data_IF_152600533132
#
_entry.id   IF_152600533132
#
_cell.length_a   1.000
_cell.length_b   1.000
_cell.length_c   1.000
_cell.angle_alpha   90.00
_cell.angle_beta   90.00
_cell.angle_gamma   90.00
#
_symmetry.space_group_name_H-M   'P 1'
#
loop_
_entity.id
_entity.type
_entity.pdbx_description
1 polymer ?
#
# COMPACT_ATOMS: atom_id res chain seq x y z
N UNK A 1 -0.50 -13.46 -11.03
CA UNK A 1 -1.82 -14.39 -10.27
C UNK A 1 -3.01 -13.67 -10.86
N UNK A 2 -3.87 -14.08 -11.33
CA UNK A 2 -5.18 -13.64 -11.27
C UNK A 2 -5.60 -13.23 -9.72
N UNK A 3 -6.69 -11.66 -9.21
CA UNK A 3 -6.97 -11.29 -7.79
C UNK A 3 -5.53 -10.84 -6.94
N UNK A 4 -4.14 -11.11 -7.33
CA UNK A 4 -3.15 -10.61 -6.81
C UNK A 4 -3.03 -9.62 -6.51
N UNK A 5 -3.67 -8.53 -6.91
CA UNK A 5 -3.40 -7.10 -5.94
C UNK A 5 -4.83 -6.53 -5.61
N UNK A 6 -5.95 -7.86 -5.33
CA UNK A 6 -7.05 -7.80 -4.89
C UNK A 6 -6.94 -8.07 -3.31
N UNK A 7 -6.31 -9.43 -2.98
CA UNK A 7 -6.14 -9.91 -1.93
C UNK A 7 -5.16 -8.91 -1.11
N UNK A 8 -3.97 -8.41 -2.14
CA UNK A 8 -3.12 -7.51 -1.44
C UNK A 8 -3.57 -6.01 -0.88
N UNK A 9 -4.91 -5.42 -1.24
CA UNK A 9 -5.13 -4.55 -0.98
C UNK A 9 -6.41 -4.47 -0.45
N UNK A 10 -6.86 -5.62 0.11
CA UNK A 10 -7.95 -5.91 0.91
C UNK A 10 -7.70 -5.28 2.27
N UNK A 11 -6.81 -5.66 3.31
CA UNK A 11 -6.19 -5.60 4.33
C UNK A 11 -6.89 -3.85 4.43
N UNK A 12 -6.61 -2.99 3.67
CA UNK A 12 -7.12 -1.67 3.20
C UNK A 12 -8.42 -1.07 3.87
N UNK A 13 -9.23 -2.26 3.47
CA UNK A 13 -10.29 -1.72 3.16
C UNK A 13 -11.10 -2.43 4.58
N UNK A 14 -10.41 -3.80 5.11
CA UNK A 14 -10.85 -4.40 6.17
C UNK A 14 -10.49 -3.28 7.65
N UNK A 15 -9.29 -2.69 7.26
CA UNK A 15 -9.23 -1.39 8.44
C UNK A 15 -9.59 0.01 8.20
N UNK A 16 -10.78 0.17 7.34
CA UNK A 16 -10.90 1.27 7.06
C UNK A 16 -10.12 2.39 6.14
N UNK A 17 -9.47 1.78 5.76
CA UNK A 17 -8.11 3.06 5.21
C UNK A 17 -8.49 3.31 4.10
N UNK A 18 -8.30 4.55 3.58
CA UNK A 18 -8.40 5.39 2.03
C UNK A 18 -7.51 5.11 1.40
N UNK A 19 -7.22 5.24 0.31
CA UNK A 19 -6.49 5.19 -0.53
C UNK A 19 -6.64 6.39 -1.87
N UNK A 20 -5.39 7.53 -1.90
CA UNK A 20 -5.77 8.52 -2.61
C UNK A 20 -5.30 7.80 -3.94
N UNK A 21 -4.21 7.21 -3.68
CA UNK A 21 -3.32 6.86 -5.30
C UNK A 21 -2.90 5.54 -5.75
N UNK A 22 -2.86 5.16 -6.57
CA UNK A 22 -2.28 3.49 -7.16
C UNK A 22 -1.54 3.98 -8.36
N UNK A 23 -0.29 3.71 -8.28
CA UNK A 23 0.28 3.63 -9.34
C UNK A 23 1.57 2.34 -9.51
N UNK A 24 1.30 1.37 -10.66
CA UNK A 24 2.55 0.47 -10.86
C UNK A 24 3.27 0.72 -11.63
N UNK A 25 4.68 0.20 -11.40
CA UNK A 25 5.42 0.24 -12.00
C UNK A 25 6.19 -1.04 -12.48
N UNK A 26 6.97 -1.23 -13.57
CA UNK A 26 7.71 -2.26 -13.70
C UNK A 26 8.99 -2.27 -12.92
N UNK A 27 9.03 -4.01 -12.41
CA UNK A 27 9.99 -4.19 -11.40
C UNK A 27 12.22 -4.15 -12.70
N UNK A 28 12.51 -3.58 -12.15
CA UNK A 28 13.85 -4.03 -12.76
C UNK A 28 14.33 -5.29 -12.51
N UNK A 29 14.04 -5.82 -11.93
CA UNK A 29 14.44 -7.30 -11.11
C UNK A 29 14.00 -8.23 -12.36
N UNK A 30 12.77 -8.44 -12.88
CA UNK A 30 12.73 -9.31 -13.51
C UNK A 30 11.23 -8.88 -14.99
N UNK A 31 11.07 -9.49 -15.92
CA UNK A 31 10.01 -9.21 -16.61
C UNK A 31 8.95 -9.52 -15.69
N UNK A 32 7.92 -8.84 -15.68
CA UNK A 32 6.47 -9.17 -15.16
C UNK A 32 6.16 -9.14 -13.71
N UNK A 33 7.45 -8.46 -13.23
CA UNK A 33 7.45 -8.28 -12.00
C UNK A 33 6.71 -6.33 -11.89
N UNK A 34 5.88 -6.57 -10.77
CA UNK A 34 5.16 -4.67 -10.65
C UNK A 34 5.13 -4.48 -9.22
N UNK A 35 5.99 -3.36 -8.90
CA UNK A 35 6.39 -2.43 -7.78
C UNK A 35 4.98 -1.53 -7.58
N UNK A 36 3.88 -1.60 -6.69
CA UNK A 36 3.04 -0.38 -6.52
C UNK A 36 3.26 0.30 -5.41
N UNK A 37 3.22 1.88 -6.07
CA UNK A 37 3.31 3.18 -5.10
C UNK A 37 1.54 3.31 -4.61
N UNK A 38 1.72 3.51 -3.44
CA UNK A 38 -0.06 3.84 -3.09
C UNK A 38 0.06 5.09 -2.03
N UNK A 39 -0.56 5.61 -1.83
CA UNK A 39 -1.09 7.02 -1.18
C UNK A 39 -2.09 6.68 -0.17
N UNK A 40 -2.07 6.51 0.90
CA UNK A 40 -3.09 6.20 1.82
C UNK A 40 -3.35 7.45 2.93
N UNK A 41 -4.96 7.25 3.41
CA UNK A 41 -5.41 9.06 3.79
C UNK A 41 -4.57 8.48 5.74
N UNK A 42 -4.12 9.27 6.11
CA UNK A 42 -3.92 8.69 7.36
C UNK A 42 -2.56 8.39 7.62
N UNK A 43 -1.87 8.91 8.91
CA UNK A 43 -0.63 8.59 9.42
C UNK A 43 -0.03 7.11 9.61
N UNK A 44 1.23 6.55 9.28
CA UNK A 44 1.44 5.24 9.49
C UNK A 44 1.77 4.75 10.99
N UNK A 45 1.34 5.53 12.12
CA UNK A 45 1.17 5.81 13.52
C UNK A 45 -0.37 5.18 13.94
N UNK A 46 -0.82 5.84 12.73
CA UNK A 46 -2.43 5.68 13.50
C UNK A 46 -2.90 4.02 13.50
N UNK A 47 -3.82 3.50 14.12
CA UNK A 47 -3.95 2.44 14.39
C UNK A 47 -5.10 1.69 13.69
N UNK A 48 -5.70 2.40 12.74
CA UNK A 48 -5.96 1.68 11.24
C UNK A 48 -5.32 1.52 10.07
N UNK A 49 -4.29 2.42 10.25
CA UNK A 49 -3.00 2.48 8.82
C UNK A 49 -2.16 1.43 9.87
N UNK A 50 -1.86 1.05 11.07
CA UNK A 50 -0.66 0.86 11.35
C UNK A 50 -1.12 -0.46 11.07
N UNK A 51 -2.18 -1.12 11.43
CA UNK A 51 -2.85 -2.68 11.16
C UNK A 51 -2.79 -2.74 9.96
N UNK A 52 -3.29 -1.90 9.04
CA UNK A 52 -3.23 -2.53 7.45
C UNK A 52 -1.88 -3.00 6.93
N UNK A 53 -0.90 -1.97 6.88
CA UNK A 53 0.29 -2.20 6.55
C UNK A 53 1.12 -3.10 7.70
N UNK A 54 1.10 -3.59 8.55
CA UNK A 54 1.14 -4.93 8.80
C UNK A 54 0.53 -6.05 7.88
N UNK A 55 -0.18 -6.30 7.84
CA UNK A 55 -0.97 -7.08 7.36
C UNK A 55 -0.22 -6.82 5.65
N UNK A 56 -0.39 -5.92 5.08
CA UNK A 56 0.12 -5.97 3.79
C UNK A 56 1.28 -6.47 3.69
N UNK A 57 2.04 -6.03 4.86
CA UNK A 57 3.74 -6.57 4.96
C UNK A 57 4.11 -7.92 4.48
N UNK A 58 3.29 -8.53 5.02
CA UNK A 58 3.11 -10.02 4.97
C UNK A 58 2.42 -11.12 3.31
N UNK A 59 1.92 -10.15 3.03
CA UNK A 59 1.62 -10.43 1.42
C UNK A 59 2.51 -9.75 0.66
N UNK A 60 3.40 -8.52 0.81
CA UNK A 60 3.78 -8.20 -0.30
C UNK A 60 5.55 -9.33 0.31
N UNK A 61 6.29 -9.12 -1.83
CA UNK A 61 7.19 -9.91 -1.50
C UNK A 61 8.54 -8.68 -1.28
N UNK A 62 8.00 -7.78 -1.43
CA UNK A 62 8.57 -5.86 -1.08
C UNK A 62 7.56 -5.03 -0.75
N UNK A 63 7.71 -4.47 1.17
CA UNK A 63 7.30 -3.46 1.68
C UNK A 63 8.14 -2.72 1.88
N UNK A 64 7.81 -1.03 1.86
CA UNK A 64 8.57 -0.29 2.51
C UNK A 64 7.93 0.88 2.50
N UNK A 65 7.53 1.53 4.08
CA UNK A 65 7.03 2.83 4.11
C UNK A 65 8.21 3.47 3.60
N UNK A 66 7.47 4.89 2.72
CA UNK A 66 8.46 5.58 2.31
C UNK A 66 8.51 7.34 3.19
N UNK A 67 7.44 7.27 4.12
CA UNK A 67 6.73 8.23 5.00
C UNK A 67 5.39 8.56 5.36
N UNK A 68 5.39 9.40 6.16
CA UNK A 68 4.11 10.17 6.38
C UNK A 68 4.20 11.65 6.27
N UNK A 69 3.54 12.56 5.40
CA UNK A 69 3.52 13.74 5.60
C UNK A 69 2.09 14.93 5.12
N UNK A 70 2.09 16.02 6.00
CA UNK A 70 0.87 16.81 6.31
C UNK A 70 0.41 16.84 4.31
N UNK A 71 -1.50 16.23 5.17
CA UNK A 71 -1.64 16.96 3.79
C UNK A 71 -1.85 18.17 3.29
N UNK A 72 -1.51 18.46 1.85
CA UNK A 72 -1.29 20.13 1.76
C UNK A 72 -2.86 20.41 1.44
N UNK A 73 -2.50 21.53 2.04
CA UNK A 73 -4.35 22.42 2.13
C UNK A 73 -3.87 23.67 0.91
N UNK A 74 -4.94 23.75 -0.27
CA UNK A 74 -5.09 24.77 -1.35
C UNK A 74 -6.07 26.18 -0.23
#
# INVERSE_FOLDING_TARGET
RPGALFKLLEPLARHNVSMNRIESRPSRRGMWDYVFFIDLDGHSQDEPVAGALAELSEQASLFRVLGSYPKGVL
#
